data_IF_846413179349
#
_entry.id   IF_846413179349
#
_cell.length_a   1.000
_cell.length_b   1.000
_cell.length_c   1.000
_cell.angle_alpha   90.00
_cell.angle_beta   90.00
_cell.angle_gamma   90.00
#
_symmetry.space_group_name_H-M   'P 1'
#
loop_
_entity.id
_entity.type
_entity.pdbx_description
1 polymer ?
#
# COMPACT_ATOMS: atom_id res chain seq x y z
N UNK A 1 -2.25 13.77 -21.19
CA UNK A 1 -1.30 14.41 -19.99
C UNK A 1 -2.41 15.46 -19.63
N UNK A 2 -2.85 15.36 -18.36
CA UNK A 2 -4.21 16.22 -17.42
C UNK A 2 -3.07 17.76 -17.78
N UNK A 3 -3.79 18.62 -18.60
CA UNK A 3 -3.54 19.72 -18.15
C UNK A 3 -4.28 20.66 -16.60
N UNK A 4 -3.00 20.71 -15.96
CA UNK A 4 -4.17 21.64 -14.57
C UNK A 4 -5.00 22.43 -15.31
N UNK A 5 -5.94 22.78 -14.61
CA UNK A 5 -6.76 24.27 -14.70
C UNK A 5 -6.34 24.83 -14.30
N UNK A 6 -5.84 26.02 -14.73
CA UNK A 6 -4.71 27.14 -14.26
C UNK A 6 -5.19 27.84 -12.76
N UNK A 7 -6.76 27.55 -12.42
CA UNK A 7 -7.25 28.35 -11.62
C UNK A 7 -7.63 27.65 -10.48
N UNK A 8 -7.54 26.29 -10.51
CA UNK A 8 -8.49 25.57 -9.61
C UNK A 8 -7.49 25.20 -7.82
N UNK A 9 -6.29 25.79 -7.41
CA UNK A 9 -5.84 24.85 -6.60
C UNK A 9 -4.99 25.82 -5.69
N UNK A 10 -4.96 27.55 -5.78
CA UNK A 10 -4.51 28.49 -5.23
C UNK A 10 -5.65 28.33 -4.33
N UNK A 11 -5.69 27.71 -3.65
CA UNK A 11 -6.67 27.49 -2.03
C UNK A 11 -4.99 28.68 -1.41
N UNK A 12 -6.29 29.84 -0.95
CA UNK A 12 -5.65 30.81 0.02
C UNK A 12 -4.92 29.81 1.14
N UNK A 13 -3.68 29.71 0.87
CA UNK A 13 -2.69 29.51 2.20
C UNK A 13 -3.28 30.40 2.98
N UNK A 14 -4.24 30.10 3.87
CA UNK A 14 -4.55 31.29 4.68
C UNK A 14 -3.03 31.35 5.82
N UNK A 15 -2.29 32.67 5.87
CA UNK A 15 -1.21 33.11 6.52
C UNK A 15 -1.61 32.89 8.01
N UNK A 16 -2.15 31.88 9.04
CA UNK A 16 -2.08 32.06 10.13
C UNK A 16 -0.92 31.56 10.26
N UNK A 17 -0.28 32.76 10.93
CA UNK A 17 1.01 32.00 11.57
C UNK A 17 0.89 31.03 12.80
N UNK A 18 1.63 29.87 12.49
CA UNK A 18 1.06 28.73 13.22
C UNK A 18 1.54 28.96 14.59
N UNK A 19 0.64 29.24 15.70
CA UNK A 19 0.65 29.41 17.26
C UNK A 19 1.03 28.05 18.05
N UNK A 20 2.27 28.29 18.97
CA UNK A 20 2.62 27.42 20.17
C UNK A 20 1.33 27.12 21.12
N UNK A 21 0.14 27.29 20.90
CA UNK A 21 -0.97 26.90 21.96
C UNK A 21 -0.72 25.81 22.90
N UNK A 22 -0.97 25.54 23.94
CA UNK A 22 -1.11 24.79 24.54
C UNK A 22 -1.65 22.92 23.79
N UNK A 23 -2.87 23.14 23.25
CA UNK A 23 -3.27 22.48 22.12
C UNK A 23 -2.88 22.20 20.93
N UNK A 24 -1.69 22.32 20.66
CA UNK A 24 -0.62 22.44 19.84
C UNK A 24 0.78 21.90 20.55
N UNK A 25 0.71 21.85 21.27
CA UNK A 25 2.23 21.03 22.19
C UNK A 25 1.76 19.50 22.88
N UNK A 26 0.25 20.17 23.19
CA UNK A 26 -0.60 18.45 23.22
C UNK A 26 -0.51 17.33 22.41
N UNK A 27 -1.32 17.99 20.73
CA UNK A 27 -0.86 17.09 19.96
C UNK A 27 0.45 16.84 19.03
N UNK A 28 1.34 17.56 19.21
CA UNK A 28 2.90 17.00 19.18
C UNK A 28 3.61 16.16 19.85
N UNK A 29 3.07 16.41 21.07
CA UNK A 29 3.51 15.28 22.05
C UNK A 29 2.78 14.19 22.13
N UNK A 30 1.80 13.67 21.52
CA UNK A 30 0.52 12.43 21.33
C UNK A 30 1.24 11.82 20.31
N UNK A 31 1.40 13.02 18.86
CA UNK A 31 1.86 12.28 17.85
C UNK A 31 3.02 11.36 18.16
N UNK A 32 4.26 12.38 18.53
CA UNK A 32 5.32 11.80 19.05
C UNK A 32 5.39 10.50 20.00
N UNK A 33 4.47 10.35 20.60
CA UNK A 33 4.38 9.45 21.85
C UNK A 33 3.53 7.88 20.52
N UNK A 34 3.56 8.24 19.87
CA UNK A 34 2.54 7.50 18.84
C UNK A 34 3.46 7.09 17.79
N UNK A 35 4.16 7.88 17.70
CA UNK A 35 5.57 7.41 16.72
C UNK A 35 6.49 6.61 17.04
N UNK A 36 7.00 6.72 18.91
CA UNK A 36 7.46 6.03 19.98
C UNK A 36 6.86 4.42 19.64
N UNK A 37 5.70 4.62 20.07
CA UNK A 37 5.10 3.24 20.43
C UNK A 37 5.16 2.29 19.30
N UNK A 38 5.29 2.71 17.97
CA UNK A 38 4.78 1.78 16.53
C UNK A 38 6.38 1.92 16.30
N UNK A 39 7.47 2.21 16.51
CA UNK A 39 9.13 1.81 16.39
C UNK A 39 8.92 1.08 17.62
N UNK A 40 8.80 1.00 18.26
CA UNK A 40 8.98 -0.03 19.51
C UNK A 40 7.55 -1.40 20.01
N UNK A 41 6.80 -1.19 18.55
CA UNK A 41 5.98 -2.37 19.03
C UNK A 41 5.71 -3.35 18.71
N UNK A 42 7.03 -3.83 18.05
CA UNK A 42 7.62 -5.39 17.97
C UNK A 42 8.10 -5.93 19.38
N UNK A 43 8.52 -4.84 20.16
CA UNK A 43 9.46 -5.44 21.39
C UNK A 43 8.32 -5.28 22.66
N UNK A 44 7.28 -4.19 22.50
CA UNK A 44 6.20 -3.49 23.35
C UNK A 44 5.14 -4.96 22.98
N UNK A 45 5.23 -5.55 22.23
CA UNK A 45 4.00 -6.48 21.76
C UNK A 45 4.94 -7.72 22.11
N UNK A 46 6.28 -8.27 22.06
CA UNK A 46 6.44 -9.20 23.12
C UNK A 46 6.47 -9.42 24.28
N UNK A 47 7.15 -8.33 25.20
CA UNK A 47 7.15 -8.00 26.33
C UNK A 47 5.81 -7.86 27.10
N UNK A 48 4.37 -7.20 26.64
CA UNK A 48 3.23 -7.38 27.10
C UNK A 48 2.39 -8.47 26.65
N UNK A 49 2.99 -9.21 25.89
CA UNK A 49 2.24 -10.33 25.14
C UNK A 49 1.11 -10.07 24.41
N UNK A 50 0.78 -8.92 23.83
CA UNK A 50 -0.94 -8.28 23.21
C UNK A 50 0.05 -8.14 21.44
N UNK A 51 -0.56 -9.35 20.48
CA UNK A 51 -0.66 -9.35 19.32
C UNK A 51 -1.29 -7.94 18.87
N UNK A 52 -0.69 -7.81 17.65
CA UNK A 52 -1.14 -6.27 17.11
C UNK A 52 -1.32 -4.89 17.66
N UNK A 53 -0.29 -4.75 18.82
CA UNK A 53 -0.01 -3.56 19.76
C UNK A 53 -0.18 -2.23 18.80
N UNK A 54 0.44 -2.16 17.68
CA UNK A 54 0.54 -1.15 16.55
C UNK A 54 -1.00 -0.39 16.21
N UNK A 55 -2.01 -1.85 15.39
CA UNK A 55 -3.44 -1.16 15.84
C UNK A 55 -4.16 -0.73 16.94
N UNK A 56 -3.75 -1.16 18.32
CA UNK A 56 -4.41 -0.67 19.54
C UNK A 56 -3.92 0.24 19.65
N UNK A 57 -2.75 0.65 19.78
CA UNK A 57 -2.37 2.26 20.08
C UNK A 57 -2.82 3.29 19.20
N UNK A 58 -2.68 2.84 17.40
CA UNK A 58 -3.93 3.46 16.73
C UNK A 58 -5.08 4.15 17.32
N UNK A 59 -5.78 2.89 17.57
CA UNK A 59 -6.98 3.29 17.91
C UNK A 59 -7.33 4.07 19.45
N UNK A 60 -6.40 3.75 20.23
CA UNK A 60 -6.12 4.55 22.08
C UNK A 60 -5.85 5.93 21.37
N UNK A 61 -4.91 6.40 20.38
CA UNK A 61 -4.70 7.80 20.12
C UNK A 61 -5.73 8.18 19.53
N UNK A 62 -6.37 7.65 18.76
CA UNK A 62 -7.70 8.31 18.43
C UNK A 62 -8.62 8.52 19.03
N UNK A 63 -8.75 7.95 20.19
CA UNK A 63 -9.89 8.12 21.19
C UNK A 63 -9.17 9.04 22.34
N UNK A 64 -8.14 9.08 22.20
CA UNK A 64 -7.12 10.11 23.31
C UNK A 64 -7.39 11.64 23.13
N UNK A 65 -7.23 11.63 21.83
CA UNK A 65 -6.92 12.97 20.68
C UNK A 65 -8.11 14.07 21.62
N UNK A 66 -9.84 13.53 21.68
CA UNK A 66 -10.60 14.17 22.04
C UNK A 66 -10.84 14.02 23.80
N UNK A 67 -10.29 13.09 24.04
CA UNK A 67 -10.26 13.09 25.30
C UNK A 67 -9.48 14.11 26.46
N UNK A 68 -8.60 13.88 25.46
CA UNK A 68 -7.30 15.27 26.03
C UNK A 68 -7.71 16.76 25.77
N UNK A 69 -9.24 16.80 25.22
CA UNK A 69 -9.44 17.93 24.55
C UNK A 69 -8.76 18.73 23.43
N UNK A 70 -7.82 18.07 22.61
CA UNK A 70 -6.94 18.07 21.64
C UNK A 70 -7.65 18.83 20.01
N UNK A 71 -8.51 18.03 20.04
CA UNK A 71 -9.65 18.13 19.06
C UNK A 71 -11.18 17.62 19.27
N UNK A 72 -12.09 18.86 19.18
CA UNK A 72 -13.43 18.38 19.62
C UNK A 72 -14.11 16.96 19.10
N UNK A 73 -14.85 16.49 19.43
CA UNK A 73 -15.59 15.10 19.15
C UNK A 73 -16.12 15.57 18.00
N UNK A 74 -16.95 16.47 17.63
CA UNK A 74 -17.81 16.66 16.34
C UNK A 74 -16.81 17.45 15.79
N UNK A 75 -15.74 17.76 15.78
CA UNK A 75 -14.59 17.91 14.60
C UNK A 75 -13.67 16.93 14.26
N UNK A 76 -13.47 15.94 14.73
CA UNK A 76 -13.34 14.88 14.63
C UNK A 76 -14.26 13.93 13.92
N UNK A 77 -15.52 13.79 13.92
CA UNK A 77 -16.37 12.55 13.47
C UNK A 77 -16.90 13.62 12.01
N UNK A 78 -16.37 15.16 12.08
CA UNK A 78 -16.31 15.94 10.74
C UNK A 78 -15.05 15.59 9.31
N UNK A 79 -14.05 15.82 10.12
CA UNK A 79 -12.81 15.26 9.13
C UNK A 79 -12.50 13.65 9.35
N UNK A 80 -12.73 13.16 9.69
CA UNK A 80 -13.02 11.68 9.32
C UNK A 80 -13.58 10.99 8.11
N UNK A 81 -13.08 10.82 6.91
CA UNK A 81 -13.57 10.41 5.52
C UNK A 81 -14.22 9.28 5.74
N UNK A 82 -15.13 8.64 6.16
CA UNK A 82 -15.95 7.34 6.54
C UNK A 82 -15.96 6.80 5.05
N UNK A 83 -16.27 7.53 4.24
CA UNK A 83 -16.11 6.56 2.97
C UNK A 83 -14.91 5.69 2.30
N UNK A 84 -13.76 6.95 2.77
CA UNK A 84 -12.48 6.49 2.75
C UNK A 84 -12.61 5.24 3.42
N UNK A 85 -12.64 5.13 4.82
CA UNK A 85 -12.51 3.55 5.61
C UNK A 85 -13.38 2.17 5.30
N UNK A 86 -14.52 2.62 5.12
CA UNK A 86 -15.26 1.70 4.68
C UNK A 86 -14.60 1.05 2.81
N UNK A 87 -14.26 1.95 2.07
CA UNK A 87 -13.71 1.50 1.10
C UNK A 87 -12.19 0.48 0.97
N UNK A 88 -11.68 1.23 1.85
CA UNK A 88 -10.53 0.53 2.14
C UNK A 88 -10.73 -0.76 3.44
N UNK A 89 -11.72 -0.62 4.17
CA UNK A 89 -11.59 -2.01 5.09
C UNK A 89 -12.58 -2.87 4.03
N UNK A 90 -13.61 -2.48 3.25
CA UNK A 90 -13.94 -3.46 2.36
C UNK A 90 -12.68 -4.35 0.99
N UNK A 91 -11.68 -3.14 0.60
CA UNK A 91 -10.68 -3.73 -0.14
C UNK A 91 -9.72 -4.94 0.65
N UNK A 92 -9.56 -4.46 2.49
CA UNK A 92 -8.97 -5.48 2.86
C UNK A 92 -9.38 -6.66 2.88
N UNK A 93 -10.83 -6.55 3.15
CA UNK A 93 -11.80 -7.49 3.36
C UNK A 93 -12.06 -8.55 1.66
N UNK A 94 -12.20 -8.25 0.84
CA UNK A 94 -11.67 -8.68 -0.19
C UNK A 94 -10.31 -9.52 -0.39
N UNK A 95 -9.28 -8.76 -0.45
CA UNK A 95 -7.71 -9.31 -0.24
C UNK A 95 -7.74 -10.47 0.54
N UNK A 96 -8.14 -10.23 1.71
CA UNK A 96 -8.58 -11.15 2.37
C UNK A 96 -8.99 -13.12 2.26
N UNK A 97 -10.45 -12.60 1.75
CA UNK A 97 -11.23 -13.62 0.52
C UNK A 97 -10.31 -14.46 -0.29
N UNK A 98 -10.06 -13.45 -0.99
CA UNK A 98 -8.70 -13.86 -2.02
C UNK A 98 -7.91 -14.70 -1.73
N UNK A 99 -7.11 -14.35 -1.08
CA UNK A 99 -5.85 -15.35 -0.06
C UNK A 99 -6.43 -16.18 0.21
N UNK A 100 -7.57 -16.08 1.34
CA UNK A 100 -7.73 -17.79 2.04
C UNK A 100 -8.57 -18.04 1.24
N UNK A 101 -9.25 -18.30 0.23
CA UNK A 101 -9.92 -19.33 -0.94
C UNK A 101 -8.86 -19.98 -1.95
N UNK A 102 -7.29 -19.05 -2.17
CA UNK A 102 -6.72 -19.75 -2.62
C UNK A 102 -7.09 -19.22 -4.20
N UNK A 103 -7.69 -18.27 -4.37
CA UNK A 103 -7.96 -17.64 -5.62
C UNK A 103 -6.78 -16.77 -6.18
N UNK A 104 -5.95 -16.14 -5.26
CA UNK A 104 -4.75 -15.96 -5.80
C UNK A 104 -3.65 -16.92 -6.17
N UNK A 105 -3.59 -17.85 -5.06
CA UNK A 105 -2.82 -18.94 -5.46
C UNK A 105 -2.92 -19.33 -6.88
N UNK A 106 -4.25 -20.14 -7.34
CA UNK A 106 -4.72 -20.38 -8.23
C UNK A 106 -4.86 -19.67 -9.92
N UNK A 107 -5.14 -18.34 -9.54
CA UNK A 107 -4.58 -17.27 -10.66
C UNK A 107 -3.10 -17.23 -11.24
N UNK A 108 -2.13 -17.50 -10.20
CA UNK A 108 -0.86 -17.01 -9.95
C UNK A 108 0.04 -18.66 -11.38
N UNK A 109 -0.52 -19.88 -10.49
CA UNK A 109 -0.75 -21.18 -10.92
C UNK A 109 -0.57 -20.91 -12.45
N UNK A 110 -2.29 -21.07 -12.44
CA UNK A 110 -2.55 -20.84 -13.98
C UNK A 110 -1.91 -20.08 -15.43
N UNK A 111 -1.03 -18.60 -14.56
CA UNK A 111 -0.20 -17.74 -15.49
C UNK A 111 0.93 -18.80 -15.71
N UNK A 112 1.42 -19.22 -14.62
CA UNK A 112 2.78 -19.80 -14.76
C UNK A 112 3.07 -21.23 -15.56
N UNK A 113 1.71 -21.60 -15.50
CA UNK A 113 1.59 -23.11 -16.59
C UNK A 113 1.77 -22.54 -17.69
N UNK A 114 1.40 -21.71 -18.19
CA UNK A 114 0.78 -21.17 -19.31
C UNK A 114 2.40 -20.67 -19.61
N UNK A 115 3.23 -20.28 -19.11
CA UNK A 115 4.79 -19.26 -19.49
C UNK A 115 6.05 -20.60 -19.02
N UNK A 116 5.77 -21.74 -18.47
CA UNK A 116 6.88 -22.24 -17.89
C UNK A 116 8.05 -23.00 -18.71
N UNK A 117 7.83 -22.75 -19.80
CA UNK A 117 8.73 -23.50 -21.12
C UNK A 117 9.04 -21.89 -21.93
N UNK A 118 8.92 -20.94 -21.55
CA UNK A 118 9.03 -19.33 -22.15
C UNK A 118 10.28 -19.09 -22.08
N UNK A 119 10.85 -17.55 -22.81
CA UNK A 119 12.23 -17.82 -22.70
C UNK A 119 12.05 -16.78 -20.95
N UNK A 120 13.60 -17.07 -20.30
CA UNK A 120 13.64 -16.17 -18.82
C UNK A 120 12.85 -14.85 -18.63
N UNK A 121 13.34 -13.85 -19.77
CA UNK A 121 13.10 -12.78 -19.56
C UNK A 121 11.50 -12.65 -20.06
N UNK A 122 10.35 -13.68 -20.78
CA UNK A 122 9.25 -13.38 -20.81
C UNK A 122 8.80 -13.78 -19.46
N UNK A 123 9.30 -14.57 -19.00
CA UNK A 123 8.91 -15.48 -17.43
C UNK A 123 9.43 -14.15 -16.20
N UNK A 124 10.34 -13.15 -16.05
CA UNK A 124 10.40 -11.89 -15.50
C UNK A 124 9.44 -11.10 -15.70
N UNK A 125 9.26 -10.55 -17.01
CA UNK A 125 8.26 -9.78 -17.42
C UNK A 125 6.74 -9.73 -16.50
N UNK A 126 6.07 -10.82 -17.43
CA UNK A 126 5.18 -11.57 -16.93
C UNK A 126 4.80 -11.87 -15.05
N UNK A 127 5.93 -12.04 -14.74
CA UNK A 127 5.44 -12.36 -13.12
C UNK A 127 5.77 -10.91 -12.72
N UNK A 128 6.66 -9.97 -12.44
CA UNK A 128 6.40 -8.54 -12.61
C UNK A 128 5.14 -7.90 -12.66
N UNK A 129 4.87 -8.06 -13.95
CA UNK A 129 3.34 -7.50 -14.22
C UNK A 129 2.35 -8.26 -13.55
N UNK A 130 2.44 -9.65 -13.57
CA UNK A 130 1.73 -10.24 -12.90
C UNK A 130 1.54 -9.48 -11.01
N UNK A 131 2.66 -9.62 -10.76
CA UNK A 131 3.06 -8.84 -9.45
C UNK A 131 1.96 -7.55 -9.48
N UNK A 132 2.20 -6.88 -10.15
CA UNK A 132 1.51 -4.97 -10.02
C UNK A 132 0.10 -5.12 -10.24
N UNK A 133 -0.21 -5.95 -11.03
CA UNK A 133 -1.77 -6.72 -11.15
C UNK A 133 -2.23 -6.89 -10.09
N UNK A 134 -2.10 -7.60 -9.47
CA UNK A 134 -2.31 -8.61 -8.54
C UNK A 134 -2.42 -7.79 -7.29
N UNK A 135 -1.42 -7.06 -7.00
CA UNK A 135 -1.32 -5.98 -5.94
C UNK A 135 -2.95 -5.10 -5.58
N UNK A 136 -3.25 -4.46 -6.97
CA UNK A 136 -4.38 -3.55 -7.08
C UNK A 136 -5.45 -3.80 -6.45
N UNK A 137 -5.74 -5.31 -6.31
CA UNK A 137 -6.88 -5.97 -5.95
C UNK A 137 -6.45 -7.11 -4.39
N UNK A 138 -5.38 -7.16 -4.57
CA UNK A 138 -4.52 -8.31 -3.13
C UNK A 138 -3.70 -7.12 -2.42
N UNK A 139 -3.56 -7.73 -0.68
CA UNK A 139 -2.77 -7.17 0.17
C UNK A 139 -1.31 -7.20 -0.96
N UNK A 140 -0.71 -6.13 -0.57
CA UNK A 140 1.12 -6.72 -1.20
C UNK A 140 1.59 -7.40 -0.66
N UNK A 141 1.69 -7.59 1.05
CA UNK A 141 2.46 -8.70 1.41
C UNK A 141 2.21 -9.58 1.12
N UNK A 142 0.60 -10.20 1.07
CA UNK A 142 -0.20 -11.17 0.91
C UNK A 142 -0.12 -11.99 -0.45
N UNK A 143 -0.04 -10.89 -1.59
CA UNK A 143 0.47 -11.27 -3.02
C UNK A 143 1.70 -11.72 -3.08
N UNK A 144 3.04 -11.06 -2.28
CA UNK A 144 4.29 -11.39 -2.49
C UNK A 144 4.39 -12.87 -1.87
N UNK A 145 3.79 -12.90 -0.54
CA UNK A 145 3.73 -14.28 0.16
C UNK A 145 3.31 -15.39 -0.67
N UNK A 146 2.63 -15.51 -1.71
CA UNK A 146 2.04 -16.39 -2.50
C UNK A 146 2.90 -16.23 -3.51
N UNK A 147 3.28 -15.59 -4.24
CA UNK A 147 4.01 -15.28 -5.28
C UNK A 147 5.50 -15.56 -5.61
N UNK A 148 6.43 -15.49 -4.58
CA UNK A 148 7.74 -15.23 -3.85
C UNK A 148 7.78 -17.08 -3.89
N UNK A 149 7.10 -17.61 -3.11
CA UNK A 149 7.46 -19.31 -3.16
C UNK A 149 7.32 -19.98 -4.51
N UNK A 150 6.16 -19.52 -4.97
CA UNK A 150 5.90 -20.26 -6.51
C UNK A 150 6.83 -19.96 -7.28
N UNK A 151 7.43 -18.77 -7.73
CA UNK A 151 8.74 -18.32 -7.89
C UNK A 151 9.87 -18.55 -7.84
N UNK A 152 10.44 -19.26 -6.40
CA UNK A 152 11.31 -19.77 -5.81
C UNK A 152 11.17 -21.38 -6.43
N UNK A 153 10.12 -21.85 -5.88
CA UNK A 153 9.93 -23.06 -6.84
C UNK A 153 10.39 -23.92 -8.52
N UNK A 154 9.69 -22.49 -9.11
CA UNK A 154 10.39 -22.68 -10.81
C UNK A 154 11.51 -22.00 -11.19
N UNK A 155 12.48 -21.19 -10.14
CA UNK A 155 13.67 -21.11 -10.34
C UNK A 155 14.41 -22.08 -10.35
N UNK A 156 14.46 -23.03 -9.17
CA UNK A 156 14.81 -24.25 -8.80
C UNK A 156 15.22 -25.41 -9.72
N UNK A 157 14.88 -25.18 -11.14
CA UNK A 157 14.88 -24.94 -13.06
C UNK A 157 16.15 -24.16 -13.43
N UNK A 158 16.26 -23.10 -12.86
CA UNK A 158 17.49 -22.08 -13.30
C UNK A 158 18.66 -21.57 -12.58
N UNK A 159 19.45 -21.10 -12.81
CA UNK A 159 20.62 -20.19 -12.16
C UNK A 159 19.94 -19.72 -10.55
N UNK A 160 20.57 -19.98 -9.58
CA UNK A 160 20.56 -18.84 -8.57
C UNK A 160 20.28 -17.79 -8.69
N UNK A 161 21.18 -17.17 -9.52
CA UNK A 161 21.34 -15.49 -9.90
C UNK A 161 19.69 -15.49 -10.29
N UNK A 162 19.00 -16.04 -11.50
CA UNK A 162 18.00 -15.57 -11.98
C UNK A 162 16.52 -15.76 -10.77
N UNK A 163 17.32 -16.88 -9.99
CA UNK A 163 15.89 -16.70 -8.84
C UNK A 163 15.92 -16.02 -7.63
N UNK A 164 17.38 -15.16 -7.54
CA UNK A 164 16.93 -14.00 -6.50
C UNK A 164 16.51 -13.11 -7.43
N UNK A 165 17.02 -12.65 -8.38
CA UNK A 165 16.55 -11.48 -9.51
C UNK A 165 14.78 -11.31 -9.32
N UNK A 166 14.53 -12.97 -9.94
CA UNK A 166 12.59 -12.88 -9.79
C UNK A 166 12.11 -12.51 -8.38
N UNK A 167 12.63 -13.20 -7.37
CA UNK A 167 12.22 -12.33 -5.99
C UNK A 167 12.34 -11.59 -5.74
N UNK A 168 13.46 -10.88 -5.84
CA UNK A 168 13.93 -9.19 -6.11
C UNK A 168 12.48 -8.47 -6.82
N UNK A 169 12.42 -8.56 -7.96
CA UNK A 169 11.57 -8.18 -8.85
C UNK A 169 10.24 -8.23 -8.50
N UNK A 170 9.87 -9.26 -7.82
CA UNK A 170 8.49 -9.48 -7.29
C UNK A 170 8.33 -8.86 -5.74
N UNK A 171 9.32 -8.67 -5.27
CA UNK A 171 9.48 -7.91 -4.04
C UNK A 171 9.31 -6.21 -4.21
N UNK A 172 10.09 -5.76 -5.34
CA UNK A 172 9.41 -4.15 -5.84
C UNK A 172 7.82 -3.95 -6.26
N UNK A 173 7.40 -4.81 -7.63
CA UNK A 173 6.71 -5.15 -7.84
C UNK A 173 5.68 -4.74 -6.84
N UNK A 174 5.73 -5.56 -6.07
CA UNK A 174 4.70 -5.52 -4.68
C UNK A 174 4.66 -4.16 -4.39
N UNK A 175 5.30 -3.21 -4.48
CA UNK A 175 4.91 -2.12 -4.09
C UNK A 175 4.35 -0.97 -4.99
N UNK A 176 4.18 -1.54 -6.38
CA UNK A 176 3.61 -0.73 -7.62
C UNK A 176 2.26 -0.65 -7.71
N UNK A 177 0.97 -0.33 -6.75
CA UNK A 177 -0.05 -0.17 -7.15
C UNK A 177 -0.47 1.01 -7.16
N UNK A 178 -0.95 1.31 -8.13
CA UNK A 178 -1.35 3.24 -8.44
C UNK A 178 -2.69 3.25 -8.58
N UNK A 179 -3.40 2.27 -9.08
CA UNK A 179 -4.33 2.43 -10.07
C UNK A 179 -6.05 2.44 -9.08
N UNK A 180 -5.97 1.93 -8.14
CA UNK A 180 -6.51 1.63 -7.06
C UNK A 180 -7.03 2.31 -6.08
N UNK A 181 -8.19 2.89 -5.28
CA UNK A 181 -7.66 3.28 -4.20
C UNK A 181 -8.15 2.47 -2.88
N UNK A 182 -8.37 1.66 -3.07
CA UNK A 182 -8.24 0.08 -2.24
C UNK A 182 -6.95 -0.37 -1.85
N UNK A 183 -5.90 -0.33 -3.37
CA UNK A 183 -4.90 -0.94 -3.48
C UNK A 183 -3.87 -0.12 -1.95
N UNK A 184 -3.91 0.82 -2.05
CA UNK A 184 -3.10 1.10 -0.40
C UNK A 184 -3.66 2.12 0.18
N UNK A 185 -2.89 2.05 1.39
CA UNK A 185 -3.53 3.52 2.59
C UNK A 185 -3.00 4.79 2.12
N UNK A 186 -2.09 4.82 1.32
CA UNK A 186 -1.98 6.25 0.44
C UNK A 186 -3.07 6.54 -0.51
N UNK A 187 -3.25 5.60 -1.41
CA UNK A 187 -4.31 5.46 -2.83
C UNK A 187 -5.55 6.37 -1.74
N UNK A 188 -6.04 5.63 -0.93
CA UNK A 188 -7.29 5.65 -0.36
C UNK A 188 -7.66 7.19 0.29
N UNK A 189 -6.36 7.95 0.66
CA UNK A 189 -6.04 9.25 1.46
C UNK A 189 -6.15 9.89 0.51
N UNK A 190 -5.61 10.14 -0.51
CA UNK A 190 -5.75 10.94 -1.86
C UNK A 190 -7.42 10.85 -2.70
N UNK A 191 -7.64 9.72 -2.81
CA UNK A 191 -9.27 9.64 -3.69
C UNK A 191 -10.02 10.45 -2.62
N UNK A 192 -9.53 10.44 -0.97
CA UNK A 192 -10.62 10.30 0.12
C UNK A 192 -10.26 12.29 -0.25
N UNK A 193 -9.67 12.73 -0.22
CA UNK A 193 -9.35 14.34 -0.89
C UNK A 193 -10.75 15.29 -1.49
N UNK A 194 -10.82 13.97 -2.53
CA UNK A 194 -12.41 14.54 -3.38
C UNK A 194 -11.66 15.14 -4.94
N UNK A 195 -10.43 15.89 -4.42
CA UNK A 195 -9.89 15.80 -5.58
C UNK A 195 -9.27 15.63 -6.97
N UNK A 196 -9.79 13.90 -6.99
CA UNK A 196 -9.04 12.80 -7.49
C UNK A 196 -10.34 12.11 -8.27
N UNK A 197 -10.92 12.08 -9.29
CA UNK A 197 -11.75 10.97 -9.96
C UNK A 197 -11.26 9.69 -9.68
N UNK A 198 -11.96 8.93 -9.80
CA UNK A 198 -11.53 7.53 -9.92
C UNK A 198 -11.06 6.90 -11.25
N UNK A 199 -11.65 7.61 -11.93
CA UNK A 199 -11.40 7.02 -13.40
C UNK A 199 -9.97 8.20 -14.00
N UNK A 200 -9.77 9.45 -13.17
CA UNK A 200 -8.52 10.07 -13.05
C UNK A 200 -7.12 8.98 -12.71
N UNK A 201 -7.62 8.83 -11.40
CA UNK A 201 -6.66 7.72 -10.77
C UNK A 201 -6.10 6.53 -11.50
N UNK A 202 -7.31 6.10 -12.17
CA UNK A 202 -7.37 4.77 -12.67
C UNK A 202 -6.40 4.83 -13.87
N UNK A 203 -6.39 6.08 -14.78
CA UNK A 203 -5.88 6.37 -16.48
C UNK A 203 -4.23 6.51 -15.84
N UNK A 204 -4.23 7.59 -14.58
CA UNK A 204 -2.57 7.51 -14.08
C UNK A 204 -1.87 6.41 -13.82
N UNK A 205 -2.77 5.76 -12.51
CA UNK A 205 -2.09 4.44 -12.39
C UNK A 205 -1.93 3.65 -13.44
N UNK A 206 -2.76 3.49 -14.40
CA UNK A 206 -2.27 2.23 -15.49
C UNK A 206 -0.94 2.58 -15.97
N UNK A 207 -0.71 4.02 -16.75
CA UNK A 207 0.52 4.50 -16.65
C UNK A 207 1.60 4.33 -15.86
N UNK A 208 1.65 4.73 -14.63
CA UNK A 208 2.23 4.49 -13.58
C UNK A 208 2.83 2.87 -13.74
N UNK A 209 1.84 2.21 -13.67
CA UNK A 209 2.14 0.58 -13.24
C UNK A 209 2.75 0.24 -14.55
N UNK A 210 2.78 0.44 -15.76
CA UNK A 210 3.20 -0.02 -16.87
C UNK A 210 5.12 0.50 -16.43
N UNK A 211 4.98 1.71 -16.74
CA UNK A 211 6.07 2.46 -16.47
C UNK A 211 7.09 1.53 -15.53
N UNK A 212 6.37 1.57 -14.00
CA UNK A 212 6.93 0.44 -13.12
C UNK A 212 7.73 -1.21 -13.23
N UNK A 213 6.84 -1.90 -14.74
CA UNK A 213 6.81 -3.07 -14.97
C UNK A 213 8.32 -2.96 -15.91
N UNK A 214 8.15 -1.81 -16.72
CA UNK A 214 9.53 -1.66 -17.53
C UNK A 214 11.21 -1.01 -16.47
N UNK A 215 10.47 -0.13 -15.81
CA UNK A 215 11.85 0.30 -15.04
C UNK A 215 12.27 -1.07 -13.90
N UNK A 216 11.67 -2.03 -13.14
CA UNK A 216 11.84 -3.15 -12.29
C UNK A 216 12.41 -4.26 -13.70
N UNK A 217 11.33 -4.97 -14.67
CA UNK A 217 12.34 -5.44 -15.63
C UNK A 217 13.66 -4.88 -15.82
N UNK A 218 13.71 -3.60 -16.68
CA UNK A 218 15.19 -3.35 -16.90
C UNK A 218 16.29 -3.52 -15.49
N UNK A 219 15.72 -3.20 -14.22
CA UNK A 219 16.90 -3.07 -13.32
C UNK A 219 16.73 -4.37 -12.51
N UNK A 220 15.98 -5.48 -12.67
CA UNK A 220 16.41 -6.50 -12.56
C UNK A 220 16.85 -7.56 -13.71
N UNK A 221 17.05 -7.13 -14.88
CA UNK A 221 17.87 -8.07 -15.98
C UNK A 221 19.03 -7.17 -15.74
N UNK A 222 19.49 -6.03 -15.13
CA UNK A 222 21.07 -5.47 -15.24
C UNK A 222 21.65 -6.39 -13.86
N UNK A 223 20.75 -6.86 -12.45
CA UNK A 223 21.40 -8.03 -12.00
C UNK A 223 21.50 -9.66 -12.12
N UNK A 224 20.85 -10.02 -13.15
CA UNK A 224 21.25 -11.02 -14.00
C UNK A 224 23.05 -11.28 -14.93
#
# INVERSE_FOLDING_TARGET
>A
MIKPEKDAYVNKIDNTTFEWSARSKGAVCLFLFTVICWIFSSQISSYIGLKKFDHMIAIFITAMAPALGLISWKELEKKIGWGILIIFGGGLCLSSILGSTGTTAWIASSIFNSISNAPLWIILIVSVAMMVFLTEISSNTGSAAILVPVMFALSDQFNPAFAFAMVFGIGLAANCAFMLPIATPPNALVYGTGFIEQKQMLKTGMVLNLCSIVVIFILVSILL
#
